data_IF_294034224387
#
_entry.id   IF_294034224387
#
_cell.length_a   1.000
_cell.length_b   1.000
_cell.length_c   1.000
_cell.angle_alpha   90.00
_cell.angle_beta   90.00
_cell.angle_gamma   90.00
#
_symmetry.space_group_name_H-M   'P 1'
#
loop_
_entity.id
_entity.type
_entity.pdbx_description
1 polymer ?
#
# COMPACT_ATOMS: atom_id res chain seq x y z
N UNK A 1 -0.48 6.18 -12.19
CA UNK A 1 -0.09 5.37 -10.55
C UNK A 1 -1.06 4.28 -9.73
N UNK A 2 -1.99 5.56 -8.97
CA UNK A 2 -2.96 4.52 -8.12
C UNK A 2 -3.54 3.30 -9.00
N UNK A 3 -4.33 3.83 -9.93
CA UNK A 3 -4.98 2.68 -10.84
C UNK A 3 -4.18 1.27 -11.25
N UNK A 4 -3.16 1.83 -11.35
CA UNK A 4 -1.76 0.74 -11.88
C UNK A 4 -1.71 -0.27 -10.23
N UNK A 5 -1.02 0.31 -9.16
CA UNK A 5 -1.29 -0.03 -7.84
C UNK A 5 -2.66 -0.60 -7.63
N UNK A 6 -3.62 -0.33 -7.34
CA UNK A 6 -4.45 -0.78 -7.41
C UNK A 6 -5.11 -2.14 -7.78
N UNK A 7 -4.80 -2.19 -9.14
CA UNK A 7 -5.03 -3.41 -10.15
C UNK A 7 -4.07 -4.18 -10.31
N UNK A 8 -2.53 -4.03 -9.37
CA UNK A 8 -1.53 -4.55 -9.53
C UNK A 8 -0.91 -5.22 -11.05
N UNK A 9 -0.95 -4.10 -11.73
CA UNK A 9 -0.66 -3.72 -13.08
C UNK A 9 1.31 -4.17 -12.96
N UNK A 10 1.77 -5.52 -13.94
CA UNK A 10 3.21 -5.99 -14.21
C UNK A 10 4.04 -5.06 -14.60
N UNK A 11 3.25 -4.87 -16.00
CA UNK A 11 4.11 -3.67 -16.91
C UNK A 11 4.37 -2.16 -16.32
N UNK A 12 3.54 -1.33 -16.18
CA UNK A 12 3.99 -0.09 -15.21
C UNK A 12 4.88 -0.41 -14.18
N UNK A 13 4.74 -1.19 -13.25
CA UNK A 13 5.71 -1.39 -11.76
C UNK A 13 6.84 -1.76 -13.03
N UNK A 14 7.22 -2.43 -13.37
CA UNK A 14 8.60 -2.64 -14.11
C UNK A 14 9.39 -1.76 -15.15
N UNK A 15 7.98 -1.21 -15.61
CA UNK A 15 8.32 0.22 -15.84
C UNK A 15 9.24 1.35 -15.27
N UNK A 16 8.33 1.60 -14.45
CA UNK A 16 8.77 2.33 -13.23
C UNK A 16 10.42 2.35 -12.62
N UNK A 17 10.06 1.05 -12.07
CA UNK A 17 11.75 0.71 -11.39
C UNK A 17 12.84 0.77 -12.58
N UNK A 18 12.47 0.24 -14.15
CA UNK A 18 13.40 0.88 -14.90
C UNK A 18 13.84 2.12 -14.94
N UNK A 19 12.60 2.88 -15.05
CA UNK A 19 13.06 4.39 -15.21
C UNK A 19 13.66 4.88 -13.41
N UNK A 20 13.16 4.51 -12.49
CA UNK A 20 13.76 5.80 -11.05
C UNK A 20 15.49 4.40 -11.14
N UNK A 21 15.46 3.64 -11.82
CA UNK A 21 17.10 2.80 -11.37
C UNK A 21 16.96 1.56 -10.75
N UNK A 22 17.29 0.31 -11.08
CA UNK A 22 17.30 -0.72 -10.07
C UNK A 22 18.14 -0.66 -9.07
N UNK A 23 18.84 -0.06 -8.48
CA UNK A 23 19.84 0.75 -7.40
C UNK A 23 18.85 1.09 -6.31
N UNK A 24 17.71 2.19 -6.63
CA UNK A 24 16.81 2.93 -6.02
C UNK A 24 15.88 1.99 -4.92
N UNK A 25 15.20 0.86 -6.63
CA UNK A 25 14.27 0.18 -5.86
C UNK A 25 15.50 -1.25 -4.57
N UNK A 26 16.06 -1.34 -5.31
CA UNK A 26 16.34 -2.44 -4.69
C UNK A 26 17.06 -1.97 -3.02
N UNK A 27 17.59 -0.65 -2.92
CA UNK A 27 18.00 -0.03 -1.86
C UNK A 27 16.79 0.40 -0.85
N UNK A 28 15.70 0.82 -1.67
CA UNK A 28 14.33 1.07 -0.59
C UNK A 28 14.33 -0.38 0.26
N UNK A 29 13.82 -1.35 -0.71
CA UNK A 29 13.52 -3.12 -0.29
C UNK A 29 14.44 -3.05 1.27
N UNK A 30 16.01 -3.09 1.26
CA UNK A 30 16.85 -2.98 2.36
C UNK A 30 16.04 -2.01 3.88
N UNK A 31 15.51 -1.05 2.90
CA UNK A 31 15.52 0.02 4.17
C UNK A 31 13.96 -0.27 4.98
N UNK A 32 13.15 -0.83 3.74
CA UNK A 32 12.29 -1.94 4.55
C UNK A 32 12.01 -3.20 5.90
N UNK A 33 13.47 -2.82 5.65
CA UNK A 33 14.05 -4.51 7.06
C UNK A 33 13.50 -5.60 5.59
N UNK A 34 13.65 -5.94 4.55
CA UNK A 34 13.15 -6.53 3.70
C UNK A 34 15.15 -7.53 3.21
N UNK A 35 14.93 -8.82 3.78
CA UNK A 35 16.45 -9.39 3.01
C UNK A 35 16.32 -9.49 1.85
N UNK A 36 17.15 -9.21 1.27
CA UNK A 36 17.34 -8.70 -0.28
C UNK A 36 19.21 -9.66 -0.61
N UNK A 37 19.25 -10.26 -0.96
CA UNK A 37 20.92 -10.55 -2.05
C UNK A 37 21.09 -9.77 -2.88
N UNK A 38 22.53 -10.08 -3.48
CA UNK A 38 22.69 -9.21 -4.98
C UNK A 38 22.25 -9.92 -5.93
N UNK A 39 21.96 -10.89 -6.09
CA UNK A 39 21.24 -11.50 -7.29
C UNK A 39 19.59 -10.73 -7.34
N UNK A 40 18.98 -10.67 -6.43
CA UNK A 40 17.96 -9.69 -6.75
C UNK A 40 17.59 -8.15 -7.12
N UNK A 41 18.63 -7.96 -7.21
CA UNK A 41 19.17 -6.28 -7.85
C UNK A 41 19.33 -6.18 -9.47
N UNK A 42 17.86 -6.80 -9.97
CA UNK A 42 17.19 -6.89 -11.36
C UNK A 42 16.15 -6.38 -11.36
N UNK A 43 15.16 -6.43 -12.38
CA UNK A 43 13.98 -6.04 -12.62
C UNK A 43 12.57 -6.53 -11.95
N UNK A 44 13.04 -8.20 -11.88
CA UNK A 44 12.20 -8.85 -11.65
C UNK A 44 11.79 -8.57 -10.31
N UNK A 45 12.65 -7.70 -9.00
CA UNK A 45 12.32 -7.11 -7.73
C UNK A 45 11.22 -6.12 -8.17
N UNK A 46 10.74 -5.58 -8.92
CA UNK A 46 9.59 -4.71 -9.07
C UNK A 46 8.24 -5.68 -9.02
N UNK A 47 8.47 -7.38 -9.30
CA UNK A 47 7.24 -8.41 -9.26
C UNK A 47 7.40 -8.95 -8.21
N UNK A 48 8.28 -9.09 -6.38
CA UNK A 48 8.41 -9.70 -5.89
C UNK A 48 9.43 -10.68 -6.40
N UNK A 49 9.89 -10.79 -7.21
CA UNK A 49 11.12 -11.76 -7.73
C UNK A 49 12.28 -11.77 -6.63
N UNK A 50 12.50 -12.35 -5.89
CA UNK A 50 13.40 -12.67 -4.58
C UNK A 50 13.75 -13.86 -4.51
N UNK A 51 15.59 -13.88 -4.35
CA UNK A 51 15.91 -15.28 -4.16
C UNK A 51 15.87 -16.33 -2.99
N UNK A 52 15.54 -15.47 -2.04
CA UNK A 52 14.92 -15.77 -0.95
C UNK A 52 13.36 -15.28 -0.44
N UNK A 53 12.48 -15.97 -0.18
CA UNK A 53 10.63 -15.47 -0.18
C UNK A 53 11.10 -14.59 1.47
N UNK A 54 9.93 -13.60 1.55
CA UNK A 54 10.02 -13.08 2.87
C UNK A 54 8.65 -13.82 3.79
N UNK A 55 9.09 -13.93 5.13
CA UNK A 55 8.20 -13.99 5.96
C UNK A 55 6.99 -13.15 6.40
N UNK A 56 5.80 -13.47 6.67
CA UNK A 56 4.79 -12.58 7.39
C UNK A 56 5.14 -11.73 8.30
N UNK A 57 5.88 -12.19 9.12
CA UNK A 57 6.43 -11.28 10.10
C UNK A 57 7.37 -10.36 9.81
N UNK A 58 8.19 -10.56 8.32
CA UNK A 58 9.25 -9.16 7.60
C UNK A 58 8.14 -8.46 6.98
N UNK A 59 7.29 -8.94 6.65
CA UNK A 59 6.23 -8.25 5.69
C UNK A 59 5.39 -7.41 6.41
N UNK A 60 4.44 -7.85 7.39
CA UNK A 60 4.10 -6.73 8.47
C UNK A 60 5.00 -6.07 9.22
N UNK A 61 6.19 -6.51 9.29
CA UNK A 61 7.24 -4.94 9.74
C UNK A 61 7.32 -4.01 8.79
N UNK A 62 7.73 -4.33 7.73
CA UNK A 62 7.98 -3.41 6.48
C UNK A 62 6.50 -2.00 6.63
N UNK A 63 5.50 -2.94 6.60
CA UNK A 63 4.30 -2.20 5.91
C UNK A 63 3.63 -1.44 7.17
N UNK A 64 4.40 -1.61 8.64
CA UNK A 64 4.80 -0.66 9.43
C UNK A 64 4.94 1.05 9.31
N UNK A 65 5.80 0.81 8.52
CA UNK A 65 6.19 2.27 7.36
C UNK A 65 5.64 2.64 6.86
N UNK A 66 4.28 2.64 6.46
CA UNK A 66 3.25 3.83 6.29
C UNK A 66 2.28 3.59 7.16
N UNK A 67 1.73 3.33 7.89
CA UNK A 67 0.76 3.11 9.02
C UNK A 67 1.36 4.09 10.14
N UNK A 68 3.07 4.47 10.38
CA UNK A 68 3.51 5.06 11.51
C UNK A 68 4.45 6.13 10.52
N UNK A 69 3.89 7.07 9.13
CA UNK A 69 4.18 8.08 8.87
C UNK A 69 5.23 7.88 8.21
N UNK A 70 5.95 7.22 7.89
CA UNK A 70 7.72 6.74 7.25
C UNK A 70 8.52 6.33 8.39
N UNK A 71 8.18 5.66 9.30
CA UNK A 71 8.72 4.80 10.45
C UNK A 71 8.43 3.61 10.25
N UNK A 72 9.77 2.96 10.15
CA UNK A 72 9.67 1.06 9.76
C UNK A 72 10.00 0.45 11.36
N UNK A 73 9.15 -0.21 11.62
CA UNK A 73 9.11 -0.79 12.79
C UNK A 73 9.92 -2.50 13.06
N UNK A 74 10.99 -2.81 13.56
CA UNK A 74 11.50 -4.01 13.45
C UNK A 74 10.57 -5.11 14.55
N UNK A 75 10.10 -5.84 14.03
CA UNK A 75 8.80 -6.61 15.18
C UNK A 75 9.28 -7.21 16.40
N UNK A 76 8.98 -7.26 17.83
CA UNK A 76 9.27 -7.93 18.76
C UNK A 76 8.20 -8.35 19.98
N UNK A 77 8.80 -9.59 20.49
CA UNK A 77 7.45 -10.06 21.43
C UNK A 77 7.34 -9.92 22.18
N UNK A 78 9.21 -10.08 23.31
CA UNK A 78 9.30 -9.44 24.49
C UNK A 78 9.25 -8.56 25.13
N UNK A 79 8.19 -8.23 25.91
CA UNK A 79 8.31 -6.49 26.62
C UNK A 79 9.39 -6.51 28.01
N UNK A 80 9.74 -7.44 28.69
CA UNK A 80 10.39 -7.49 29.39
C UNK A 80 10.55 -8.75 30.39
N UNK A 81 11.84 -8.89 30.78
CA UNK A 81 11.96 -10.41 31.38
C UNK A 81 12.79 -9.78 32.76
N UNK A 82 12.14 -10.43 33.66
CA UNK A 82 12.70 -10.16 34.82
C UNK A 82 13.19 -11.65 35.51
N UNK A 83 14.37 -12.06 36.48
CA UNK A 83 14.81 -13.07 36.93
C UNK A 83 14.06 -13.32 37.92
N UNK A 84 14.75 -14.77 38.68
CA UNK A 84 14.18 -15.46 39.81
C UNK A 84 14.70 -14.12 41.22
N UNK A 85 15.54 -13.38 40.99
CA UNK A 85 15.98 -12.05 42.28
C UNK A 85 14.79 -10.60 42.20
N UNK A 86 14.42 -10.73 41.32
CA UNK A 86 13.40 -10.07 40.64
C UNK A 86 14.27 -8.47 39.93
N UNK A 87 15.36 -9.43 39.25
CA UNK A 87 16.72 -8.31 38.70
C UNK A 87 15.92 -8.08 37.36
N UNK A 88 15.46 -6.74 36.43
CA UNK A 88 15.21 -6.61 35.00
C UNK A 88 16.30 -7.12 34.17
N UNK A 89 16.37 -7.66 33.44
CA UNK A 89 17.21 -8.59 32.40
C UNK A 89 17.32 -7.83 31.08
N UNK A 90 15.62 -7.42 30.56
CA UNK A 90 15.32 -6.84 29.39
C UNK A 90 13.93 -6.01 29.29
N UNK A 91 14.09 -5.16 28.60
CA UNK A 91 13.12 -3.61 28.95
C UNK A 91 13.16 -2.84 27.99
N UNK A 92 11.88 -3.64 27.09
CA UNK A 92 11.48 -2.85 25.74
C UNK A 92 10.25 -2.23 25.90
N UNK A 93 9.92 -1.97 27.25
CA UNK A 93 8.68 -1.17 27.50
C UNK A 93 8.57 0.54 27.03
N UNK A 94 9.56 0.68 26.81
CA UNK A 94 9.74 2.39 26.04
C UNK A 94 9.02 1.94 25.13
N UNK A 95 8.77 3.52 24.09
CA UNK A 95 7.48 3.59 23.45
C UNK A 95 8.88 3.92 22.25
N UNK A 96 9.11 3.06 20.97
CA UNK A 96 10.15 1.96 19.85
C UNK A 96 9.94 3.27 18.88
N UNK A 97 11.48 4.16 19.12
CA UNK A 97 11.11 5.19 17.83
C UNK A 97 10.76 4.73 16.44
N UNK A 98 11.19 3.86 16.08
CA UNK A 98 10.95 3.34 14.46
C UNK A 98 12.30 3.47 13.75
N UNK A 99 12.53 3.51 12.62
CA UNK A 99 13.74 3.87 11.63
C UNK A 99 12.72 5.15 10.94
N UNK A 100 12.99 5.76 10.36
CA UNK A 100 12.58 7.03 9.39
C UNK A 100 12.89 6.54 8.32
N UNK A 101 12.61 5.98 7.28
CA UNK A 101 13.23 5.41 5.77
C UNK A 101 12.17 6.40 4.84
N UNK A 102 11.43 6.97 5.14
CA UNK A 102 10.78 7.97 4.28
C UNK A 102 9.87 9.68 4.83
N UNK A 103 9.71 10.63 4.31
CA UNK A 103 8.95 11.46 5.00
C UNK A 103 7.67 11.24 5.18
N UNK A 104 6.81 11.65 6.06
CA UNK A 104 5.42 11.51 6.32
C UNK A 104 4.73 11.86 5.06
N UNK A 105 4.70 12.77 4.19
CA UNK A 105 4.20 13.22 3.50
C UNK A 105 4.09 12.20 1.88
N UNK A 106 5.49 11.21 1.86
CA UNK A 106 5.23 9.85 1.04
C UNK A 106 4.60 8.83 1.80
N UNK A 107 4.63 8.54 2.70
CA UNK A 107 3.79 7.57 3.25
C UNK A 107 2.75 7.77 3.39
N UNK A 108 1.82 9.42 3.58
CA UNK A 108 0.10 9.40 2.91
C UNK A 108 -0.13 9.40 1.98
N UNK A 109 0.64 9.71 0.79
CA UNK A 109 0.39 9.91 -0.63
C UNK A 109 0.65 8.17 -0.61
N UNK A 110 1.43 6.98 -0.59
CA UNK A 110 0.89 5.64 -0.49
C UNK A 110 -0.14 5.29 0.09
N UNK A 111 -0.36 5.80 0.85
CA UNK A 111 -1.68 4.77 1.88
C UNK A 111 -2.52 5.47 1.13
N UNK A 112 -2.64 6.47 0.72
CA UNK A 112 -3.83 6.98 -0.57
C UNK A 112 -4.06 6.81 -1.42
N UNK A 113 -3.24 5.85 -2.53
CA UNK A 113 -2.63 5.11 -3.42
C UNK A 113 -3.36 3.37 -2.92
N UNK A 114 -2.99 2.95 -1.53
CA UNK A 114 -3.08 1.61 -1.32
C UNK A 114 -4.57 1.59 -0.92
N UNK A 115 -5.28 2.54 -0.39
CA UNK A 115 -6.93 2.58 -0.08
C UNK A 115 -7.56 2.28 -1.23
N UNK A 116 -7.37 2.52 -2.20
CA UNK A 116 -7.81 2.25 -3.48
C UNK A 116 -7.91 0.46 -4.05
N UNK A 117 -6.80 0.10 -3.10
CA UNK A 117 -6.47 -1.56 -3.19
C UNK A 117 -8.18 -2.33 -3.15
N UNK A 118 -8.34 -1.80 -1.47
CA UNK A 118 -9.24 -2.89 -0.87
C UNK A 118 -10.81 -1.49 -1.20
N UNK A 119 -10.86 -0.72 -2.18
CA UNK A 119 -12.05 0.06 -2.85
C UNK A 119 -12.36 -0.43 -3.62
N UNK A 120 -11.77 -0.30 -4.57
CA UNK A 120 -12.12 -1.19 -6.30
C UNK A 120 -11.16 -1.73 -6.64
N UNK A 121 -9.88 -2.13 -6.09
CA UNK A 121 -8.92 -2.97 -6.48
C UNK A 121 -9.18 -4.52 -6.35
N UNK A 122 -7.33 -5.01 -6.72
CA UNK A 122 -7.32 -6.48 -6.17
C UNK A 122 -7.94 -7.15 -4.80
N UNK A 123 -7.91 -6.07 -3.82
CA UNK A 123 -8.13 -6.46 -2.28
C UNK A 123 -9.73 -6.29 -2.13
N UNK A 124 -10.51 -5.88 -2.60
CA UNK A 124 -11.87 -5.48 -2.39
C UNK A 124 -12.92 -6.51 -1.49
N UNK A 125 -12.45 -7.61 -2.18
CA UNK A 125 -13.65 -8.65 -1.41
C UNK A 125 -12.70 -8.61 0.16
N UNK A 126 -11.89 -8.31 -0.16
CA UNK A 126 -10.60 -8.65 1.52
C UNK A 126 -11.28 -8.12 2.42
N UNK A 127 -11.83 -6.92 2.45
CA UNK A 127 -12.01 -5.56 2.88
C UNK A 127 -13.05 -6.09 3.90
N UNK A 128 -12.79 -5.76 5.66
CA UNK A 128 -13.48 -5.66 6.58
C UNK A 128 -14.61 -4.58 6.92
N UNK A 129 -15.57 -5.18 7.16
CA UNK A 129 -17.09 -4.99 6.84
C UNK A 129 -17.28 -3.29 7.65
N UNK A 130 -17.61 -2.33 7.59
CA UNK A 130 -17.40 -0.94 8.44
C UNK A 130 -16.29 0.14 8.74
N UNK A 131 -14.67 -0.81 8.12
CA UNK A 131 -13.74 -0.28 8.27
C UNK A 131 -12.81 0.37 7.08
N UNK A 132 -11.88 1.08 7.42
CA UNK A 132 -11.11 1.24 5.87
C UNK A 132 -10.05 0.82 6.11
N UNK A 133 -9.64 0.23 5.56
CA UNK A 133 -7.99 -0.07 4.85
C UNK A 133 -7.08 0.07 3.80
N UNK A 134 -6.30 0.08 4.18
CA UNK A 134 -5.61 -0.03 3.10
C UNK A 134 -3.62 -1.17 2.91
N UNK A 135 -3.90 -1.14 1.88
CA UNK A 135 -2.39 -2.29 1.87
C UNK A 135 -2.63 -2.57 0.43
N UNK A 136 -2.20 -4.39 -0.02
CA UNK A 136 -1.73 -4.89 -0.85
C UNK A 136 -1.92 -6.05 -1.18
N UNK A 137 -2.29 -7.12 -2.14
CA UNK A 137 -2.29 -7.84 -2.62
C UNK A 137 -0.93 -8.76 -3.25
N UNK A 138 -1.18 -9.67 -3.48
CA UNK A 138 0.10 -10.36 -3.97
C UNK A 138 0.15 -12.09 -4.68
N UNK A 139 0.29 -12.24 -5.63
CA UNK A 139 0.27 -14.22 -6.28
C UNK A 139 2.11 -14.05 -6.74
N UNK A 140 1.86 -15.29 -6.98
CA UNK A 140 3.30 -15.98 -7.89
C UNK A 140 2.51 -16.99 -8.53
N UNK A 141 2.92 -17.43 -9.56
CA UNK A 141 2.17 -18.22 -10.02
C UNK A 141 2.59 -19.53 -9.99
N UNK A 142 2.17 -20.68 -10.28
CA UNK A 142 2.75 -22.20 -10.21
C UNK A 142 3.48 -22.34 -11.30
N UNK A 143 4.65 -22.32 -11.85
CA UNK A 143 5.05 -22.73 -13.41
C UNK A 143 5.26 -23.90 -14.11
N UNK A 144 4.96 -25.07 -13.08
CA UNK A 144 4.87 -26.47 -13.08
C UNK A 144 3.65 -27.35 -12.78
N UNK A 145 2.91 -26.99 -13.05
CA UNK A 145 1.66 -27.18 -12.99
C UNK A 145 0.90 -27.61 -13.74
N UNK A 146 0.68 -27.39 -15.27
CA UNK A 146 0.07 -27.74 -16.22
C UNK A 146 -1.51 -26.62 -16.74
N UNK A 147 -1.55 -26.08 -15.46
CA UNK A 147 -2.81 -25.18 -15.23
C UNK A 147 -2.11 -23.39 -15.44
N UNK A 148 -2.40 -22.37 -16.33
CA UNK A 148 -2.48 -21.20 -16.42
C UNK A 148 -3.27 -20.95 -15.47
N UNK A 149 -4.11 -20.99 -14.36
CA UNK A 149 -4.58 -20.55 -13.38
C UNK A 149 -4.01 -21.19 -12.01
N UNK A 150 -3.23 -21.71 -12.02
CA UNK A 150 -2.52 -22.23 -11.00
C UNK A 150 -1.19 -21.36 -10.29
N UNK A 151 -1.65 -20.93 -8.43
CA UNK A 151 -0.97 -20.21 -7.86
C UNK A 151 -0.47 -21.17 -6.86
N UNK A 152 0.97 -20.27 -6.85
CA UNK A 152 2.31 -21.06 -5.43
C UNK A 152 1.92 -20.31 -4.03
N UNK A 153 1.64 -19.20 -4.42
CA UNK A 153 1.76 -18.07 -2.97
C UNK A 153 0.78 -17.11 -3.23
N UNK A 154 0.11 -17.11 -2.59
CA UNK A 154 -1.16 -15.82 -2.17
C UNK A 154 -0.64 -14.90 -0.73
N UNK A 155 -0.91 -13.70 -0.99
CA UNK A 155 -0.57 -12.18 0.11
C UNK A 155 -1.70 -11.66 0.28
N UNK A 156 -1.91 -11.18 1.62
CA UNK A 156 -2.93 -9.81 1.75
C UNK A 156 -2.03 -9.08 2.90
N UNK A 157 -1.39 -8.62 2.54
CA UNK A 157 -0.79 -7.20 3.54
C UNK A 157 -1.89 -6.20 3.70
N UNK A 158 -2.62 -5.91 4.82
CA UNK A 158 -3.35 -4.76 5.00
C UNK A 158 -2.80 -4.09 6.48
N UNK A 159 -3.30 -3.05 6.69
CA UNK A 159 -3.36 -2.00 7.47
C UNK A 159 -4.36 -1.37 8.17
N UNK A 160 -4.31 -0.76 9.06
CA UNK A 160 -5.19 0.59 9.97
C UNK A 160 -3.80 1.48 10.19
N UNK A 161 -4.24 2.79 10.81
CA UNK A 161 -3.20 3.13 11.89
C UNK A 161 -3.26 2.39 12.98
N UNK A 162 -3.53 1.59 13.31
CA UNK A 162 -3.71 0.83 14.59
C UNK A 162 -2.67 -0.29 14.19
N UNK A 163 -2.90 -0.77 13.07
CA UNK A 163 -2.70 -2.30 13.17
C UNK A 163 -2.27 -3.00 11.99
N UNK A 164 -1.44 -3.81 11.51
CA UNK A 164 -0.69 -3.90 10.39
C UNK A 164 -1.30 -5.56 10.47
N UNK A 165 -2.07 -6.26 9.35
CA UNK A 165 -1.98 -7.81 9.30
C UNK A 165 -1.47 -7.82 8.01
N UNK A 166 -0.32 -8.82 7.96
CA UNK A 166 -0.09 -9.82 6.48
C UNK A 166 -0.04 -11.52 6.67
N UNK A 167 -0.94 -12.04 6.01
CA UNK A 167 -1.42 -13.09 5.55
C UNK A 167 -0.59 -13.54 4.28
N UNK A 168 -0.41 -15.17 4.39
CA UNK A 168 0.02 -15.84 3.67
C UNK A 168 -0.60 -16.96 3.20
N UNK A 169 -0.88 -17.77 2.11
CA UNK A 169 -1.29 -18.58 1.78
C UNK A 169 -0.65 -19.56 1.19
N UNK A 170 -0.36 -20.32 0.93
CA UNK A 170 0.50 -21.52 0.22
C UNK A 170 1.04 -23.01 0.65
N UNK A 171 1.03 -24.13 -0.21
CA UNK A 171 1.30 -25.04 0.19
C UNK A 171 3.10 -25.03 0.37
N UNK A 172 3.43 -26.10 1.45
CA UNK A 172 4.45 -25.85 1.82
C UNK A 172 5.61 -26.66 0.44
N UNK A 173 4.97 -27.33 -0.31
CA UNK A 173 5.54 -27.95 -1.53
C UNK A 173 4.44 -28.00 -2.45
N UNK A 174 4.75 -27.06 -3.05
CA UNK A 174 3.99 -27.17 -4.10
C UNK A 174 3.77 -27.85 -5.58
N UNK A 175 2.90 -28.40 -6.09
CA UNK A 175 3.33 -29.49 -7.21
C UNK A 175 1.86 -29.55 -8.42
N UNK A 176 2.03 -30.19 -8.93
CA UNK A 176 0.42 -30.33 -9.94
C UNK A 176 -0.44 -30.50 -9.20
N UNK A 177 -0.65 -31.88 -8.13
CA UNK A 177 -1.05 -32.02 -7.60
C UNK A 177 -1.83 -31.17 -6.20
N UNK A 178 -0.70 -29.93 -5.28
CA UNK A 178 -0.69 -29.49 -4.45
C UNK A 178 -0.40 -28.13 -5.12
N UNK A 179 -1.51 -26.94 -5.75
CA UNK A 179 -1.61 -25.78 -5.71
C UNK A 179 -2.81 -24.83 -5.27
N UNK A 180 -2.74 -23.65 -5.25
CA UNK A 180 -4.04 -22.85 -5.24
C UNK A 180 -4.69 -22.62 -6.11
N UNK A 181 -5.93 -22.62 -6.62
CA UNK A 181 -6.61 -21.94 -8.01
C UNK A 181 -6.64 -20.38 -7.37
N UNK A 182 -6.93 -20.24 -9.31
CA UNK A 182 -7.44 -18.41 -9.20
C UNK A 182 -8.78 -18.56 -8.78
N UNK A 183 -9.38 -18.98 -7.73
CA UNK A 183 -10.90 -18.90 -7.38
C UNK A 183 -11.45 -17.19 -7.14
N UNK A 184 -12.38 -16.92 -8.09
CA UNK A 184 -12.34 -15.50 -7.24
C UNK A 184 -13.55 -15.54 -6.36
N UNK A 185 -13.23 -15.46 -5.29
CA UNK A 185 -14.23 -15.01 -3.78
C UNK A 185 -13.91 -16.31 -2.86
N UNK A 186 -13.10 -16.79 -3.44
CA UNK A 186 -12.48 -18.08 -2.49
C UNK A 186 -11.12 -18.07 -1.75
N UNK A 187 -11.13 -18.66 -0.63
CA UNK A 187 -9.48 -18.75 -0.16
C UNK A 187 -9.25 -17.65 0.87
N UNK A 188 -8.14 -16.37 0.39
CA UNK A 188 -6.98 -15.40 1.08
C UNK A 188 -8.24 -14.39 1.17
N UNK A 189 -9.31 -14.23 0.82
CA UNK A 189 -10.11 -12.93 0.87
C UNK A 189 -10.79 -12.78 1.86
N UNK A 190 -12.03 -13.86 2.14
CA UNK A 190 -12.67 -14.00 3.44
C UNK A 190 -11.99 -14.57 4.53
N UNK A 191 -10.39 -14.98 4.78
CA UNK A 191 -9.73 -15.53 5.63
C UNK A 191 -9.05 -13.90 6.08
N UNK A 192 -8.88 -13.10 5.15
CA UNK A 192 -8.31 -12.00 5.95
C UNK A 192 -8.47 -11.00 6.72
N UNK A 193 -10.29 -10.88 5.62
CA UNK A 193 -11.43 -10.39 6.23
C UNK A 193 -12.07 -10.45 7.47
N UNK A 194 -12.06 -11.68 8.08
CA UNK A 194 -12.04 -12.38 9.20
C UNK A 194 -11.48 -12.41 9.90
N UNK A 195 -9.95 -12.52 9.94
CA UNK A 195 -8.95 -11.61 11.24
C UNK A 195 -9.30 -10.33 11.25
N UNK A 196 -8.70 -9.81 10.49
CA UNK A 196 -9.45 -8.35 11.04
C UNK A 196 -10.27 -7.58 10.96
N UNK A 197 -11.38 -8.52 10.65
CA UNK A 197 -12.85 -8.10 11.55
C UNK A 197 -12.93 -8.58 12.87
N UNK A 198 -11.96 -9.61 13.61
CA UNK A 198 -11.92 -9.85 14.75
C UNK A 198 -11.14 -9.25 15.48
N UNK A 199 -10.08 -8.74 15.15
CA UNK A 199 -8.81 -7.87 15.33
C UNK A 199 -9.30 -6.49 15.94
N UNK A 200 -10.13 -6.05 14.97
CA UNK A 200 -10.11 -4.32 14.88
C UNK A 200 -11.10 -4.38 15.71
N UNK A 201 -12.17 -4.37 16.32
CA UNK A 201 -12.53 -3.63 17.55
C UNK A 201 -12.41 -3.90 18.91
N UNK A 202 -11.05 -4.18 19.02
CA UNK A 202 -10.31 -4.19 20.12
C UNK A 202 -8.91 -3.24 19.79
N UNK A 203 -9.10 -2.16 18.54
CA UNK A 203 -8.05 -1.47 18.37
C UNK A 203 -8.65 -0.15 18.50
N UNK A 204 -7.77 1.05 18.42
CA UNK A 204 -8.49 2.18 18.60
C UNK A 204 -9.22 2.85 17.75
N UNK A 205 -9.49 2.30 16.52
CA UNK A 205 -10.31 2.98 15.45
C UNK A 205 -9.69 3.73 14.60
N UNK A 206 -8.45 4.26 14.80
CA UNK A 206 -8.09 5.70 14.44
C UNK A 206 -8.29 5.53 12.53
N UNK A 207 -8.96 6.88 12.39
CA UNK A 207 -9.00 6.96 11.11
C UNK A 207 -7.80 7.55 10.26
N UNK A 208 -7.45 6.52 9.11
CA UNK A 208 -6.60 7.63 8.10
C UNK A 208 -6.70 9.37 8.38
N UNK A 209 -5.82 10.19 8.17
CA UNK A 209 -5.32 11.17 7.99
C UNK A 209 -5.68 11.50 5.98
N UNK A 210 -5.95 11.11 5.36
CA UNK A 210 -6.25 11.04 3.67
C UNK A 210 -7.18 10.29 3.25
N UNK A 211 -7.51 10.46 2.31
CA UNK A 211 -8.98 10.20 1.46
C UNK A 211 -8.24 8.82 0.29
N UNK A 212 -8.77 7.81 -0.25
CA UNK A 212 -8.65 7.50 -1.50
C UNK A 212 -7.94 8.13 -2.51
N UNK A 213 -6.94 8.25 -3.56
CA UNK A 213 -6.12 9.01 -4.47
C UNK A 213 -7.23 9.19 -5.37
N UNK A 214 -8.30 8.04 -5.86
CA UNK A 214 -9.15 8.49 -6.95
C UNK A 214 -10.37 9.35 -6.53
N UNK A 215 -10.80 8.94 -5.26
CA UNK A 215 -11.62 10.61 -4.70
C UNK A 215 -10.84 11.91 -4.59
N UNK A 216 -9.62 11.85 -4.25
CA UNK A 216 -8.76 12.88 -4.45
C UNK A 216 -9.04 13.64 -5.86
N UNK A 217 -8.77 12.75 -6.83
CA UNK A 217 -8.98 13.20 -8.36
C UNK A 217 -10.05 13.93 -8.52
N UNK A 218 -11.10 12.96 -8.35
CA UNK A 218 -12.58 13.24 -9.00
C UNK A 218 -13.03 14.54 -7.97
N UNK A 219 -12.71 14.34 -7.05
CA UNK A 219 -12.93 16.10 -5.90
C UNK A 219 -12.48 17.27 -6.75
N UNK A 220 -11.14 16.79 -7.38
CA UNK A 220 -10.37 18.35 -7.65
C UNK A 220 -10.96 18.38 -8.81
N UNK A 221 -11.46 17.53 -10.22
CA UNK A 221 -11.87 17.46 -11.17
C UNK A 221 -13.24 18.24 -11.31
N UNK A 222 -14.17 17.70 -10.67
CA UNK A 222 -15.67 18.67 -10.32
C UNK A 222 -15.19 19.68 -9.77
N UNK A 223 -14.59 20.01 -8.70
CA UNK A 223 -14.24 21.66 -8.57
C UNK A 223 -13.94 22.71 -9.26
N UNK A 224 -13.20 21.95 -10.50
CA UNK A 224 -12.73 22.57 -11.09
C UNK A 224 -13.61 23.28 -12.55
N UNK A 225 -14.65 21.90 -12.66
CA UNK A 225 -15.97 21.69 -13.28
C UNK A 225 -16.73 23.35 -13.10
N UNK A 226 -17.10 22.94 -11.73
CA UNK A 226 -17.87 23.82 -11.04
C UNK A 226 -17.45 25.50 -11.17
N UNK A 227 -16.31 25.76 -11.06
CA UNK A 227 -15.56 26.18 -11.22
C UNK A 227 -15.58 27.16 -12.50
N UNK A 228 -15.60 26.69 -13.46
CA UNK A 228 -15.80 26.97 -15.16
C UNK A 228 -17.36 27.45 -15.17
N UNK A 229 -18.21 26.20 -14.69
CA UNK A 229 -19.58 26.56 -14.97
C UNK A 229 -19.79 27.80 -13.84
N UNK A 230 -19.30 27.96 -12.74
CA UNK A 230 -19.78 29.29 -12.44
C UNK A 230 -19.42 30.49 -12.88
N UNK A 231 -17.83 30.47 -13.48
CA UNK A 231 -17.32 31.53 -14.52
C UNK A 231 -18.02 31.79 -15.87
N UNK A 232 -19.10 30.71 -16.47
CA UNK A 232 -19.43 30.61 -17.30
C UNK A 232 -20.61 31.51 -17.23
N UNK A 233 -21.55 30.64 -15.97
CA UNK A 233 -22.94 31.82 -15.51
C UNK A 233 -22.50 32.83 -15.57
N UNK A 234 -21.55 33.25 -14.69
CA UNK A 234 -21.43 34.45 -14.32
C UNK A 234 -20.91 35.54 -15.82
N UNK A 235 -20.64 35.14 -16.63
CA UNK A 235 -19.97 35.45 -18.24
C UNK A 235 -21.29 35.42 -18.70
N UNK A 236 -22.24 35.13 -18.57
CA UNK A 236 -23.45 34.78 -19.33
C UNK A 236 -24.56 36.23 -18.32
N UNK A 237 -24.05 36.31 -17.48
CA UNK A 237 -24.68 37.65 -16.90
C UNK A 237 -24.35 39.02 -16.90
N UNK A 238 -22.67 39.03 -17.67
CA UNK A 238 -21.92 40.39 -17.50
C UNK A 238 -21.18 40.17 -18.81
N UNK A 239 -21.51 40.39 -19.77
CA UNK A 239 -20.78 40.26 -20.85
C UNK A 239 -19.57 41.31 -21.65
N UNK A 240 -19.41 42.29 -20.62
CA UNK A 240 -18.30 43.71 -21.06
C UNK A 240 -16.93 43.94 -20.33
N UNK A 241 -16.42 43.56 -19.27
CA UNK A 241 -15.03 43.22 -18.49
C UNK A 241 -14.27 42.03 -18.03
N UNK A 242 -14.48 41.46 -18.40
CA UNK A 242 -13.27 40.23 -17.63
C UNK A 242 -12.50 39.72 -18.75
N UNK A 243 -12.24 40.42 -19.87
CA UNK A 243 -10.67 39.94 -20.36
C UNK A 243 -9.96 39.54 -19.84
N UNK A 244 -9.45 40.42 -18.77
CA UNK A 244 -8.17 40.44 -18.54
C UNK A 244 -7.90 39.59 -16.72
N UNK A 245 -8.95 39.56 -16.07
CA UNK A 245 -8.72 38.66 -14.83
C UNK A 245 -8.89 37.12 -15.11
N UNK A 246 -9.48 37.18 -16.43
CA UNK A 246 -9.87 35.62 -17.00
C UNK A 246 -7.61 35.48 -16.84
N UNK A 247 -6.99 36.04 -18.01
CA UNK A 247 -5.70 35.84 -18.29
C UNK A 247 -5.03 35.80 -17.30
N UNK A 248 -5.30 36.67 -16.18
CA UNK A 248 -4.45 36.20 -14.80
C UNK A 248 -4.49 35.01 -14.12
N UNK A 249 -5.68 34.35 -13.84
CA UNK A 249 -6.32 33.39 -13.32
C UNK A 249 -5.95 32.11 -13.67
N UNK A 250 -5.77 32.31 -15.49
CA UNK A 250 -5.06 31.20 -16.67
C UNK A 250 -3.22 31.20 -16.52
N UNK A 251 -2.62 32.40 -16.23
CA UNK A 251 -1.68 32.49 -16.05
C UNK A 251 -1.17 31.56 -14.93
N UNK A 252 -1.49 32.36 -14.07
CA UNK A 252 -1.44 31.51 -12.41
C UNK A 252 -1.80 30.55 -12.05
N UNK A 253 -2.37 29.43 -13.01
CA UNK A 253 -2.81 27.96 -12.76
C UNK A 253 -1.60 27.27 -14.11
N UNK A 254 -1.21 28.39 -15.10
CA UNK A 254 -0.16 27.71 -16.14
C UNK A 254 0.99 27.03 -14.96
N UNK A 255 1.18 28.40 -14.22
CA UNK A 255 2.93 28.59 -13.50
C UNK A 255 2.78 27.36 -12.62
N UNK A 256 1.41 26.42 -12.11
CA UNK A 256 1.31 26.10 -10.91
C UNK A 256 1.99 24.42 -11.46
N UNK A 257 1.02 24.15 -12.90
CA UNK A 257 1.20 22.85 -13.51
C UNK A 257 2.58 22.58 -14.99
N UNK A 258 3.14 24.16 -14.67
CA UNK A 258 4.33 23.90 -15.48
C UNK A 258 6.03 23.58 -14.55
N UNK A 259 6.08 23.03 -14.29
CA UNK A 259 7.68 22.37 -14.20
C UNK A 259 8.02 20.90 -14.14
#
# INVERSE_FOLDING_TARGET
MYEALAQSMNAPAVWLLNQIGVDKGYQSVKDFNIPVTKQDKNLALALGGLSSGVSPQQMAGAYTAFANGGKVMKPFYIRKIVDSTGKVVVDNTAKQQGRQIMPASVAKQMTSMMLGVFNNGTGADAKPYGYSVAGKTGSTEADDTGSSDATKDKWIVGYTPDLVVATWEGFDSTSQAHHLENLSGTGMGPLFRNEMQTMLPYTKNSSFDTKDAQTIVQDQQHNDDNLWDTIQKKTEQYSDKIGQKAKDFFNDAKKWFGQ
#
